data_IF_227339735710
#
_entry.id   IF_227339735710
#
_cell.length_a   1.000
_cell.length_b   1.000
_cell.length_c   1.000
_cell.angle_alpha   90.00
_cell.angle_beta   90.00
_cell.angle_gamma   90.00
#
_symmetry.space_group_name_H-M   'P 1'
#
loop_
_entity.id
_entity.type
_entity.pdbx_description
1 polymer ?
#
# COMPACT_ATOMS: atom_id res chain seq x y z
N UNK A 1 54.47 -13.93 16.88
CA UNK A 1 53.58 -15.05 16.75
C UNK A 1 52.48 -15.73 17.50
N UNK A 2 51.02 -14.91 17.01
CA UNK A 2 50.14 -15.28 17.65
C UNK A 2 48.92 -14.25 16.85
N UNK A 3 48.12 -14.65 16.47
CA UNK A 3 46.47 -14.64 16.29
C UNK A 3 45.89 -12.68 15.66
N UNK A 4 45.30 -12.39 15.07
CA UNK A 4 43.97 -11.95 14.82
C UNK A 4 43.50 -11.71 13.66
N UNK A 5 42.13 -11.86 13.77
CA UNK A 5 41.76 -11.22 12.91
C UNK A 5 41.58 -11.41 10.88
N UNK A 6 39.82 -12.13 10.68
CA UNK A 6 38.86 -11.73 10.29
C UNK A 6 39.04 -11.53 8.43
N UNK A 7 38.73 -12.81 7.91
CA UNK A 7 37.75 -13.17 6.72
C UNK A 7 36.85 -12.48 7.02
N UNK A 8 36.50 -10.80 6.70
CA UNK A 8 35.25 -10.36 6.36
C UNK A 8 35.08 -10.90 5.11
N UNK A 9 33.61 -12.11 5.69
CA UNK A 9 32.37 -12.52 4.96
C UNK A 9 31.51 -11.13 4.42
N UNK A 10 31.51 -10.72 2.47
CA UNK A 10 30.48 -9.57 2.37
C UNK A 10 29.18 -10.51 2.44
N UNK A 11 28.07 -10.12 3.72
CA UNK A 11 27.13 -10.76 3.95
C UNK A 11 26.55 -9.72 3.71
N UNK A 12 25.52 -9.72 2.37
CA UNK A 12 24.43 -8.42 1.86
C UNK A 12 23.57 -8.52 2.65
N UNK A 13 23.45 -7.15 3.56
CA UNK A 13 22.98 -6.85 4.25
C UNK A 13 21.44 -6.71 3.53
N UNK A 14 20.53 -8.13 4.00
CA UNK A 14 19.04 -8.17 3.60
C UNK A 14 18.43 -6.50 4.14
N UNK A 15 17.92 -5.88 3.31
CA UNK A 15 17.20 -4.30 3.15
C UNK A 15 15.60 -4.90 3.89
N UNK A 16 15.58 -4.30 5.24
CA UNK A 16 14.18 -4.38 5.89
C UNK A 16 13.39 -3.47 4.78
N UNK A 17 12.31 -3.90 3.99
CA UNK A 17 11.44 -3.44 3.49
C UNK A 17 9.80 -3.43 4.67
N UNK A 18 9.48 -2.14 4.33
CA UNK A 18 8.11 -2.36 4.98
C UNK A 18 6.90 -2.64 4.11
N UNK A 19 5.67 -3.23 5.02
CA UNK A 19 4.52 -3.89 3.83
C UNK A 19 3.45 -3.23 5.09
N UNK A 20 2.13 -3.76 4.46
CA UNK A 20 0.97 -2.90 5.17
C UNK A 20 0.99 -3.54 6.46
N UNK A 21 0.42 -4.87 6.83
CA UNK A 21 0.25 -5.60 8.05
C UNK A 21 1.43 -5.29 9.00
N UNK A 22 2.57 -4.74 8.84
CA UNK A 22 3.76 -3.89 9.59
C UNK A 22 2.30 -2.44 10.35
N UNK A 23 1.28 -2.50 10.32
CA UNK A 23 0.90 -1.27 10.17
C UNK A 23 -0.40 -1.73 11.65
N UNK A 24 -0.47 -2.81 11.87
CA UNK A 24 -1.53 -3.15 13.01
C UNK A 24 -0.26 -3.96 13.81
N UNK A 25 0.53 -3.99 14.32
CA UNK A 25 1.33 -4.07 15.19
C UNK A 25 1.57 -3.95 16.57
N UNK A 26 1.38 -4.94 17.45
CA UNK A 26 1.58 -4.74 19.30
C UNK A 26 0.59 -3.61 19.25
N UNK A 27 0.95 -2.84 20.02
CA UNK A 27 -0.23 -1.55 20.43
C UNK A 27 -1.53 -1.10 19.27
N UNK A 28 -0.83 -1.06 17.97
CA UNK A 28 -1.95 -0.62 16.97
C UNK A 28 -2.55 -1.70 16.11
N UNK A 29 -2.67 -3.01 17.15
CA UNK A 29 -3.59 -3.71 16.98
C UNK A 29 -5.22 -3.29 17.60
N UNK A 30 -5.39 -2.58 18.45
CA UNK A 30 -6.19 -1.66 19.27
C UNK A 30 -7.13 -1.10 18.24
N UNK A 31 -8.30 -1.01 17.73
CA UNK A 31 -9.16 -0.35 17.08
C UNK A 31 -9.34 1.17 17.95
N UNK A 32 -9.12 0.91 19.33
CA UNK A 32 -9.41 2.28 19.89
C UNK A 32 -8.36 3.47 19.36
N UNK A 33 -7.15 3.01 19.04
CA UNK A 33 -5.83 3.40 18.69
C UNK A 33 -6.04 4.25 17.04
N UNK A 34 -6.89 3.69 16.51
CA UNK A 34 -7.51 4.28 15.12
C UNK A 34 -8.57 5.19 14.71
N UNK A 35 -8.56 5.78 14.02
CA UNK A 35 -9.47 6.88 13.26
C UNK A 35 -9.40 6.81 11.62
N UNK A 36 -10.67 6.53 11.08
CA UNK A 36 -10.66 6.63 9.53
C UNK A 36 -10.71 8.43 9.14
N UNK A 37 -9.71 9.09 8.09
CA UNK A 37 -10.07 10.46 7.88
C UNK A 37 -10.62 10.47 6.49
N UNK A 38 -11.66 10.84 6.03
CA UNK A 38 -12.21 10.92 4.85
C UNK A 38 -12.68 12.42 4.37
N UNK A 39 -12.54 12.77 3.17
CA UNK A 39 -12.89 14.14 2.61
C UNK A 39 -11.45 14.91 2.30
N UNK A 40 -10.30 14.84 3.04
CA UNK A 40 -8.96 15.11 3.24
C UNK A 40 -8.39 15.45 2.04
N UNK A 41 -7.81 16.88 1.69
CA UNK A 41 -6.81 16.87 1.09
C UNK A 41 -5.55 18.06 1.14
N UNK A 42 -5.94 18.62 2.60
CA UNK A 42 -4.58 19.14 2.96
C UNK A 42 -3.84 18.37 4.26
N UNK A 43 -3.17 17.67 4.22
CA UNK A 43 -2.33 16.87 5.33
C UNK A 43 -2.74 17.54 6.88
N UNK A 44 -1.64 18.98 7.24
CA UNK A 44 -1.60 19.55 7.78
C UNK A 44 -2.83 20.52 8.50
N UNK A 45 -3.63 20.75 7.17
CA UNK A 45 -4.99 21.75 8.02
C UNK A 45 -5.85 21.10 8.03
N UNK A 46 -6.61 21.13 8.66
CA UNK A 46 -8.26 21.14 9.40
C UNK A 46 -8.85 21.60 8.12
N UNK A 47 -10.01 21.05 7.33
CA UNK A 47 -11.12 21.37 6.36
C UNK A 47 -12.30 20.84 6.62
N UNK A 48 -12.99 21.72 6.44
CA UNK A 48 -14.79 21.84 6.65
C UNK A 48 -15.12 20.94 5.94
N UNK A 49 -15.31 19.94 4.78
CA UNK A 49 -15.42 18.77 3.91
C UNK A 49 -14.83 17.69 4.57
N UNK A 50 -13.83 17.61 5.51
CA UNK A 50 -13.16 16.57 6.06
C UNK A 50 -14.34 15.40 7.28
N UNK A 51 -14.23 14.31 7.01
CA UNK A 51 -14.80 13.39 7.93
C UNK A 51 -14.19 12.74 8.63
N UNK A 52 -14.07 12.25 10.00
CA UNK A 52 -13.31 11.46 11.37
C UNK A 52 -14.45 10.21 11.76
N UNK A 53 -14.05 8.86 11.53
CA UNK A 53 -15.21 8.08 11.93
C UNK A 53 -14.11 7.17 12.84
N UNK A 54 -14.43 6.61 13.86
CA UNK A 54 -13.92 5.82 14.59
C UNK A 54 -14.12 4.44 14.33
N UNK A 55 -12.78 4.11 14.08
CA UNK A 55 -12.21 2.73 13.91
C UNK A 55 -13.65 1.33 15.05
N UNK A 56 -14.32 0.38 14.95
CA UNK A 56 -14.68 -0.46 15.36
C UNK A 56 -14.28 -1.57 15.75
N UNK A 57 -13.20 -2.21 14.53
CA UNK A 57 -12.66 -3.02 14.30
C UNK A 57 -11.95 -3.43 12.85
N UNK A 58 -10.69 -4.06 13.09
CA UNK A 58 -9.46 -4.54 12.24
C UNK A 58 -9.45 -5.90 12.16
N UNK A 59 -9.65 -6.06 10.88
CA UNK A 59 -9.67 -7.79 10.06
C UNK A 59 -8.26 -7.47 9.95
N UNK A 60 -7.17 -7.97 10.01
CA UNK A 60 -6.47 -8.96 9.44
C UNK A 60 -6.57 -9.88 8.73
N UNK A 61 -5.68 -10.26 7.65
CA UNK A 61 -6.03 -11.65 7.36
C UNK A 61 -5.48 -12.42 7.89
N UNK A 62 -5.90 -13.78 7.85
CA UNK A 62 -5.63 -14.47 9.53
C UNK A 62 -4.13 -15.65 8.56
N UNK A 63 -4.04 -15.71 7.64
CA UNK A 63 -2.89 -16.41 7.05
C UNK A 63 -1.59 -15.31 7.11
N UNK A 64 -1.54 -14.21 7.11
CA UNK A 64 -0.57 -13.46 7.26
C UNK A 64 0.71 -13.53 8.63
N UNK A 65 1.42 -13.48 8.06
CA UNK A 65 2.71 -13.42 9.11
C UNK A 65 3.69 -12.75 9.32
N UNK A 66 3.99 -11.64 10.40
CA UNK A 66 5.18 -10.94 10.33
C UNK A 66 6.37 -11.56 9.81
N UNK A 67 7.08 -10.81 8.85
CA UNK A 67 8.21 -10.95 7.63
C UNK A 67 9.37 -11.62 8.93
N UNK A 68 9.97 -12.90 9.00
CA UNK A 68 10.79 -12.87 9.64
C UNK A 68 11.90 -12.94 8.75
N UNK A 69 11.50 -13.20 7.37
CA UNK A 69 12.01 -13.33 6.01
C UNK A 69 11.79 -12.54 5.06
N UNK A 70 11.82 -12.66 3.77
CA UNK A 70 11.31 -11.74 2.46
C UNK A 70 10.20 -11.71 1.73
N UNK A 71 8.88 -12.62 2.82
CA UNK A 71 8.00 -13.57 2.44
C UNK A 71 6.79 -12.55 2.96
N UNK A 72 5.87 -11.70 1.98
CA UNK A 72 4.94 -10.77 2.55
C UNK A 72 3.93 -11.18 1.78
N UNK A 73 3.30 -12.30 1.72
CA UNK A 73 2.38 -12.83 1.74
C UNK A 73 1.12 -12.40 2.76
N UNK A 74 -0.11 -12.15 2.23
CA UNK A 74 -1.47 -11.84 2.71
C UNK A 74 -1.40 -10.57 3.49
N UNK A 75 -0.14 -9.40 2.60
CA UNK A 75 -0.49 -8.36 3.07
C UNK A 75 -1.61 -7.35 2.76
N UNK A 76 -2.82 -7.69 3.28
CA UNK A 76 -4.35 -6.39 3.07
C UNK A 76 -4.81 -6.94 4.70
N UNK A 77 -5.31 -5.86 4.69
CA UNK A 77 -6.74 -5.68 5.85
C UNK A 77 -7.61 -5.12 5.65
N UNK A 78 -8.92 -5.34 6.02
CA UNK A 78 -10.06 -5.00 6.14
C UNK A 78 -10.02 -3.95 7.66
N UNK A 79 -10.66 -2.41 7.72
CA UNK A 79 -11.09 -1.64 8.73
C UNK A 79 -12.36 -1.36 8.63
N UNK A 80 -13.21 -1.35 9.40
CA UNK A 80 -14.46 -1.40 9.83
C UNK A 80 -15.18 -0.06 10.69
N UNK A 81 -15.59 1.28 10.04
CA UNK A 81 -15.99 2.03 10.53
C UNK A 81 -16.91 1.86 11.94
N UNK A 82 -17.49 2.86 12.69
CA UNK A 82 -18.15 2.72 13.89
C UNK A 82 -19.42 2.78 13.37
N UNK A 83 -19.52 3.90 12.39
CA UNK A 83 -20.63 4.36 11.92
C UNK A 83 -20.91 4.17 10.73
N UNK A 84 -21.73 4.20 10.07
CA UNK A 84 -21.90 3.93 8.54
C UNK A 84 -21.41 5.18 7.58
N UNK A 85 -20.59 5.07 6.69
CA UNK A 85 -20.07 6.19 5.73
C UNK A 85 -21.18 6.29 4.85
N UNK A 86 -21.62 7.64 4.85
CA UNK A 86 -22.52 8.27 3.66
C UNK A 86 -21.33 9.14 2.66
N UNK A 87 -22.18 8.28 1.38
CA UNK A 87 -21.46 9.11 0.07
C UNK A 87 -21.79 10.97 -0.09
N UNK A 88 -20.37 11.84 -0.07
CA UNK A 88 -20.58 12.74 -0.60
C UNK A 88 -19.48 13.43 -1.96
N UNK A 89 -20.27 14.83 -2.25
CA UNK A 89 -18.80 14.99 -3.11
C UNK A 89 -17.57 15.01 -3.40
N UNK A 90 -17.00 14.53 -1.87
CA UNK A 90 -15.74 14.78 -1.33
C UNK A 90 -15.17 13.27 -0.63
N UNK A 91 -16.72 12.42 -0.68
CA UNK A 91 -16.05 10.53 -0.20
C UNK A 91 -17.22 10.50 -1.02
N UNK A 92 -16.72 9.09 -1.89
CA UNK A 92 -16.64 8.46 -3.20
C UNK A 92 -16.16 6.70 -2.76
N UNK A 93 -16.80 5.57 -3.13
CA UNK A 93 -16.37 4.91 -2.99
C UNK A 93 -15.65 4.09 -4.33
N UNK A 94 -14.46 3.30 -4.40
CA UNK A 94 -13.89 2.90 -4.97
C UNK A 94 -14.60 1.17 -5.39
N UNK A 95 -14.57 0.86 -6.59
CA UNK A 95 -15.16 -0.57 -6.44
C UNK A 95 -14.05 -1.77 -6.91
N UNK A 96 -14.44 -3.04 -6.04
CA UNK A 96 -13.40 -4.00 -5.90
C UNK A 96 -13.34 -4.43 -7.68
N UNK A 97 -12.20 -5.20 -8.18
CA UNK A 97 -12.10 -5.91 -9.02
C UNK A 97 -13.06 -6.83 -9.58
N UNK A 98 -13.39 -7.22 -10.47
CA UNK A 98 -13.72 -8.43 -10.80
C UNK A 98 -13.14 -9.69 -11.31
N UNK A 99 -13.33 -11.04 -10.26
CA UNK A 99 -12.39 -11.60 -10.33
C UNK A 99 -11.49 -12.33 -11.20
N UNK A 100 -11.95 -11.70 -13.05
CA UNK A 100 -11.13 -12.38 -14.26
C UNK A 100 -10.87 -11.25 -14.92
N UNK A 101 -11.29 -9.88 -14.09
CA UNK A 101 -10.51 -8.59 -15.28
C UNK A 101 -8.80 -8.68 -15.17
N UNK A 102 -7.92 -9.35 -15.72
CA UNK A 102 -6.54 -9.09 -15.48
C UNK A 102 -6.27 -7.50 -16.44
N UNK A 103 -5.93 -6.66 -15.71
CA UNK A 103 -5.05 -5.76 -16.54
C UNK A 103 -4.08 -5.97 -17.51
N UNK A 104 -4.74 -4.77 -18.56
CA UNK A 104 -3.58 -5.04 -19.82
C UNK A 104 -1.71 -4.91 -19.28
N UNK A 105 -0.59 -5.25 -19.41
CA UNK A 105 0.39 -5.00 -19.30
C UNK A 105 0.51 -3.22 -20.21
N UNK A 106 0.71 -2.16 -19.53
CA UNK A 106 0.99 -0.94 -20.22
C UNK A 106 -0.62 -0.12 -19.38
N UNK A 107 -1.66 -0.78 -19.39
CA UNK A 107 -2.39 0.24 -18.70
C UNK A 107 -2.21 0.82 -17.51
N UNK A 108 -2.47 2.10 -17.77
CA UNK A 108 -2.23 3.08 -16.81
C UNK A 108 -3.11 3.05 -15.51
N UNK A 109 -2.45 2.91 -14.00
CA UNK A 109 -3.39 3.05 -12.96
C UNK A 109 -2.43 3.94 -12.23
N UNK A 110 -3.54 5.14 -10.85
CA UNK A 110 -3.31 5.67 -10.42
C UNK A 110 -3.00 5.04 -8.97
N UNK A 111 -1.70 5.54 -8.30
CA UNK A 111 -1.44 5.96 -6.41
C UNK A 111 -1.59 7.04 -6.53
N UNK A 112 -2.12 7.51 -4.71
CA UNK A 112 -2.29 8.51 -4.28
C UNK A 112 -2.13 8.49 -2.91
N UNK A 113 -1.65 9.74 -2.85
CA UNK A 113 -0.68 9.57 -1.07
C UNK A 113 -0.55 10.83 -0.97
N UNK A 114 -0.14 11.42 0.78
CA UNK A 114 0.67 12.42 0.74
C UNK A 114 1.98 11.56 1.39
N UNK A 115 2.81 10.89 0.57
CA UNK A 115 4.23 10.09 0.48
C UNK A 115 5.12 11.38 0.58
N UNK A 116 6.35 10.56 0.37
CA UNK A 116 7.20 11.19 0.51
C UNK A 116 7.65 12.33 -0.59
N UNK A 117 7.69 12.84 -1.29
CA UNK A 117 8.05 13.70 -2.69
C UNK A 117 9.28 13.94 -3.21
N UNK A 118 10.17 14.60 -2.44
CA UNK A 118 11.67 13.84 -2.55
C UNK A 118 12.58 13.48 -1.38
N UNK A 119 13.66 12.42 -2.03
CA UNK A 119 14.29 11.90 -1.08
C UNK A 119 15.63 12.56 -1.40
N UNK A 120 16.58 13.74 -1.24
CA UNK A 120 17.45 13.74 -0.79
C UNK A 120 17.99 12.97 0.72
N UNK A 121 19.15 12.28 1.35
CA UNK A 121 19.62 11.75 2.58
C UNK A 121 19.25 13.19 3.64
N UNK A 122 18.86 14.14 3.73
CA UNK A 122 18.72 15.22 4.74
C UNK A 122 17.45 15.64 5.22
N UNK A 123 16.95 15.60 4.26
CA UNK A 123 16.13 16.76 4.52
C UNK A 123 14.49 15.45 3.26
N UNK A 124 13.92 14.73 4.27
CA UNK A 124 12.40 13.88 3.97
C UNK A 124 11.55 15.35 4.48
N UNK A 125 10.67 15.89 3.42
CA UNK A 125 9.50 16.82 3.04
C UNK A 125 8.16 15.84 2.99
N UNK A 126 7.36 15.73 3.92
CA UNK A 126 6.49 14.91 3.43
C UNK A 126 5.42 15.82 2.49
N UNK A 127 4.03 15.33 1.34
CA UNK A 127 3.28 16.21 1.05
C UNK A 127 2.56 17.11 1.85
N UNK A 128 2.45 18.29 1.43
CA UNK A 128 1.43 19.24 2.29
C UNK A 128 0.02 18.71 1.75
N UNK A 129 -0.29 18.64 0.53
CA UNK A 129 -1.43 17.84 0.05
C UNK A 129 -1.42 16.93 -0.74
N UNK A 130 -2.72 16.14 -1.43
CA UNK A 130 -2.64 14.83 -1.78
C UNK A 130 -1.77 15.19 -3.04
N UNK A 131 -1.10 14.09 -3.44
CA UNK A 131 -0.42 13.98 -4.66
C UNK A 131 -1.16 12.39 -5.19
N UNK A 132 -0.74 12.40 -6.55
CA UNK A 132 -1.17 11.31 -7.37
C UNK A 132 -0.28 11.11 -8.40
N UNK A 133 0.17 9.89 -8.46
CA UNK A 133 1.23 9.19 -9.58
C UNK A 133 0.55 8.43 -10.71
N UNK A 134 1.04 8.50 -11.91
CA UNK A 134 0.27 7.87 -12.50
C UNK A 134 1.62 6.57 -13.53
N UNK A 135 0.90 5.45 -12.97
CA UNK A 135 2.03 4.36 -12.91
C UNK A 135 1.58 3.28 -14.38
N UNK A 136 2.38 2.75 -15.15
CA UNK A 136 1.63 1.26 -15.78
C UNK A 136 2.23 0.09 -15.56
N UNK A 137 1.01 -0.70 -15.30
CA UNK A 137 0.88 -2.25 -14.83
C UNK A 137 2.44 -2.73 -15.56
N UNK A 138 2.91 -3.60 -15.46
CA UNK A 138 3.92 -4.58 -15.27
C UNK A 138 3.69 -6.03 -15.33
N UNK A 139 3.52 -6.66 -16.26
CA UNK A 139 2.70 -8.42 -15.98
C UNK A 139 3.91 -9.04 -15.42
N UNK A 140 3.45 -9.84 -14.73
CA UNK A 140 3.60 -10.51 -13.56
C UNK A 140 5.07 -11.80 -14.42
N UNK A 141 5.08 -11.67 -15.18
CA UNK A 141 6.62 -12.58 -15.99
C UNK A 141 7.29 -11.79 -15.62
N UNK A 142 7.58 -9.99 -16.45
CA UNK A 142 8.61 -9.41 -16.17
C UNK A 142 8.90 -8.78 -15.10
N UNK A 143 7.96 -8.90 -13.89
CA UNK A 143 7.87 -8.47 -12.52
C UNK A 143 8.63 -9.43 -11.41
N UNK A 144 8.44 -10.88 -12.01
CA UNK A 144 9.52 -12.17 -11.47
C UNK A 144 10.81 -12.23 -12.32
N UNK A 145 10.90 -11.43 -13.09
CA UNK A 145 12.60 -11.59 -13.98
C UNK A 145 13.50 -11.32 -12.40
N UNK A 146 14.85 -12.23 -12.18
CA UNK A 146 15.71 -12.22 -11.58
C UNK A 146 16.11 -10.69 -11.45
N UNK A 147 16.35 -9.99 -12.50
CA UNK A 147 16.39 -8.17 -12.88
C UNK A 147 15.50 -7.20 -11.76
N UNK A 148 14.22 -7.74 -11.96
CA UNK A 148 13.30 -7.11 -11.20
C UNK A 148 13.22 -7.46 -9.79
N UNK A 149 12.23 -8.44 -9.39
CA UNK A 149 12.17 -8.80 -7.99
C UNK A 149 12.46 -9.89 -7.85
N UNK A 150 12.55 -10.99 -8.86
CA UNK A 150 13.02 -12.30 -9.00
C UNK A 150 11.61 -13.33 -8.17
N UNK A 151 12.08 -14.33 -7.80
CA UNK A 151 11.00 -15.31 -6.86
C UNK A 151 10.38 -14.29 -5.42
N UNK A 152 10.69 -12.99 -5.58
CA UNK A 152 9.91 -12.31 -4.32
C UNK A 152 8.61 -12.14 -4.65
N UNK A 153 8.26 -11.66 -5.89
CA UNK A 153 6.67 -12.07 -6.26
C UNK A 153 6.10 -12.80 -6.63
N UNK A 154 5.02 -12.43 -6.15
CA UNK A 154 3.78 -13.68 -5.60
C UNK A 154 2.68 -13.49 -6.69
N UNK A 155 2.22 -14.22 -7.56
CA UNK A 155 0.65 -14.45 -8.23
C UNK A 155 -0.18 -13.84 -7.00
N UNK A 156 -0.32 -13.20 -5.77
CA UNK A 156 -0.79 -12.62 -5.50
C UNK A 156 -0.50 -11.25 -5.09
N UNK A 157 0.39 -10.94 -6.11
CA UNK A 157 0.94 -9.41 -6.12
C UNK A 157 0.50 -9.12 -7.51
N UNK A 158 0.64 -7.61 -7.66
CA UNK A 158 0.85 -6.72 -8.98
C UNK A 158 2.34 -5.64 -9.09
N UNK A 159 2.47 -5.15 -10.22
CA UNK A 159 2.90 -4.79 -9.80
C UNK A 159 3.24 -3.11 -11.19
N UNK A 160 3.59 -1.79 -10.52
CA UNK A 160 3.09 -0.98 -11.41
C UNK A 160 4.69 0.09 -11.05
N UNK A 161 5.05 0.76 -12.52
CA UNK A 161 6.20 2.14 -12.25
C UNK A 161 6.89 1.50 -13.42
N UNK A 162 7.70 2.63 -14.01
CA UNK A 162 8.75 2.37 -15.09
C UNK A 162 9.91 1.42 -14.99
N UNK A 163 10.18 0.69 -16.18
CA UNK A 163 11.18 0.37 -16.16
C UNK A 163 12.41 0.88 -15.98
N UNK A 164 12.99 2.26 -16.62
CA UNK A 164 14.02 3.16 -16.81
C UNK A 164 14.09 4.28 -15.16
N UNK A 165 15.30 4.71 -15.33
CA UNK A 165 15.34 5.67 -14.64
C UNK A 165 14.56 7.16 -14.87
N UNK A 166 14.28 7.45 -16.55
CA UNK A 166 14.04 8.40 -16.89
C UNK A 166 13.10 8.91 -16.64
N UNK A 167 11.85 8.37 -15.61
CA UNK A 167 10.37 8.76 -15.76
C UNK A 167 10.20 9.13 -14.24
N UNK A 168 9.59 9.98 -14.19
CA UNK A 168 8.87 10.31 -12.51
C UNK A 168 8.70 9.09 -12.07
N UNK A 169 9.36 9.61 -10.43
CA UNK A 169 9.34 8.66 -9.70
C UNK A 169 7.91 7.23 -9.11
N UNK A 170 8.00 6.66 -9.17
CA UNK A 170 7.19 5.08 -8.65
C UNK A 170 6.77 5.55 -7.14
N UNK A 171 5.86 4.66 -6.58
CA UNK A 171 5.61 5.06 -5.29
C UNK A 171 6.62 4.65 -3.98
N UNK A 172 7.23 5.64 -3.43
CA UNK A 172 8.73 5.83 -2.82
C UNK A 172 8.46 5.05 -1.80
N UNK A 173 9.50 4.34 -1.06
CA UNK A 173 9.74 4.15 0.08
C UNK A 173 11.09 4.90 0.60
N UNK A 174 11.36 5.16 1.96
CA UNK A 174 12.38 6.65 2.47
C UNK A 174 12.39 5.43 3.94
N UNK A 175 13.80 5.68 4.79
CA UNK A 175 13.99 5.23 5.57
C UNK A 175 13.32 6.26 6.88
N UNK A 176 12.64 6.10 8.12
CA UNK A 176 12.31 7.02 8.97
C UNK A 176 11.94 6.23 9.99
N UNK A 177 11.48 6.70 10.98
CA UNK A 177 11.06 6.19 12.24
C UNK A 177 9.60 6.26 12.25
N UNK A 178 9.01 6.58 12.15
CA UNK A 178 7.06 7.04 12.31
C UNK A 178 6.28 6.04 11.47
N UNK A 179 5.30 5.22 12.10
CA UNK A 179 4.60 4.28 11.82
C UNK A 179 2.94 4.78 11.43
N UNK A 180 2.53 5.27 10.47
CA UNK A 180 1.06 5.83 9.65
C UNK A 180 0.83 4.98 8.66
N UNK A 181 -0.44 4.57 8.60
CA UNK A 181 -0.37 3.68 7.17
C UNK A 181 -2.37 4.15 6.68
N UNK A 182 -2.30 3.78 5.22
CA UNK A 182 -3.48 3.77 4.85
C UNK A 182 -4.54 2.53 4.72
N UNK A 183 -5.47 2.28 4.96
CA UNK A 183 -6.61 1.14 5.25
C UNK A 183 -7.37 1.40 4.03
N UNK A 184 -8.03 0.09 3.88
CA UNK A 184 -9.50 -0.04 2.82
C UNK A 184 -10.25 -0.41 3.62
N UNK A 185 -11.74 -0.21 3.77
CA UNK A 185 -12.81 -0.50 4.19
C UNK A 185 -13.88 -1.69 3.56
N UNK A 186 -14.56 -2.20 3.67
CA UNK A 186 -15.81 -2.76 2.85
C UNK A 186 -17.01 -1.73 2.38
N UNK A 187 -16.47 -0.50 3.40
CA UNK A 187 -17.08 0.52 3.18
C UNK A 187 -16.74 1.85 2.27
N UNK A 188 -15.68 1.50 1.68
CA UNK A 188 -14.78 2.76 0.71
C UNK A 188 -13.55 2.37 0.79
N UNK A 189 -12.81 3.29 0.02
CA UNK A 189 -11.55 4.26 0.38
C UNK A 189 -11.21 4.84 1.87
N UNK A 190 -10.89 3.97 3.07
CA UNK A 190 -10.59 4.50 4.17
C UNK A 190 -9.18 5.58 3.63
N UNK A 191 -8.84 6.96 3.99
CA UNK A 191 -8.38 7.76 4.16
C UNK A 191 -7.77 8.01 5.47
N UNK A 192 -6.31 7.26 5.44
CA UNK A 192 -5.41 7.38 7.10
C UNK A 192 -4.05 8.29 6.80
N UNK A 193 -3.94 9.44 7.48
CA UNK A 193 -3.05 10.40 6.83
C UNK A 193 -1.17 9.57 7.61
N UNK A 194 -0.28 10.43 6.87
CA UNK A 194 0.71 9.34 6.30
C UNK A 194 1.88 9.85 7.14
N UNK A 195 3.03 8.60 7.22
CA UNK A 195 4.57 8.84 7.20
C UNK A 195 4.94 7.17 7.26
N UNK A 196 5.08 6.38 6.51
CA UNK A 196 6.28 7.02 5.35
C UNK A 196 5.61 5.97 4.14
N UNK A 197 5.44 7.06 3.07
CA UNK A 197 5.10 6.67 1.88
C UNK A 197 4.51 5.47 1.66
N UNK A 198 3.22 5.92 1.20
CA UNK A 198 1.97 5.08 0.65
C UNK A 198 1.35 4.08 1.21
N UNK A 199 2.10 3.46 1.74
CA UNK A 199 2.00 2.14 2.29
C UNK A 199 0.18 1.86 2.54
N UNK A 200 -0.28 1.03 2.13
CA UNK A 200 -2.17 0.49 2.68
C UNK A 200 -2.60 1.53 1.56
N UNK A 201 -2.05 2.46 0.82
CA UNK A 201 -2.80 3.18 -0.41
C UNK A 201 -3.03 2.13 -1.42
N UNK A 202 -4.14 3.60 -2.39
CA UNK A 202 -4.80 2.40 -3.60
C UNK A 202 -3.97 2.62 -4.83
N UNK A 203 -3.93 1.38 -5.28
CA UNK A 203 -3.74 1.61 -6.97
C UNK A 203 -5.20 1.76 -7.43
N UNK A 204 -5.50 2.85 -8.20
CA UNK A 204 -6.65 2.93 -8.75
C UNK A 204 -6.41 2.72 -10.26
N UNK A 205 -7.32 2.08 -11.01
CA UNK A 205 -7.27 1.67 -12.09
C UNK A 205 -8.78 2.18 -12.86
N UNK A 206 -8.33 3.00 -13.66
CA UNK A 206 -9.98 3.60 -14.67
C UNK A 206 -10.23 2.36 -15.39
N UNK A 207 -11.84 2.07 -15.57
CA UNK A 207 -12.40 0.93 -16.75
C UNK A 207 -13.71 1.45 -16.94
N UNK A 208 -13.17 2.10 -18.42
CA UNK A 208 -14.09 2.90 -18.85
C UNK A 208 -14.48 4.21 -18.60
N UNK A 209 -15.79 5.02 -18.25
CA UNK A 209 -15.77 6.85 -18.34
C UNK A 209 -15.47 7.39 -16.68
N UNK A 210 -16.29 6.13 -15.78
CA UNK A 210 -17.27 6.83 -14.87
C UNK A 210 -16.41 5.59 -13.73
N UNK A 211 -15.70 4.30 -14.16
CA UNK A 211 -15.41 3.35 -12.98
C UNK A 211 -14.46 3.53 -12.47
N UNK A 212 -13.99 3.59 -11.35
CA UNK A 212 -12.47 3.25 -10.84
C UNK A 212 -13.02 2.07 -9.76
N UNK A 213 -11.67 1.14 -10.17
CA UNK A 213 -11.45 -0.34 -9.63
C UNK A 213 -10.39 -0.18 -8.71
N UNK A 214 -10.11 -0.64 -7.65
CA UNK A 214 -8.68 -0.80 -6.36
C UNK A 214 -8.34 -2.16 -7.06
N UNK A 215 -7.17 -2.43 -7.69
CA UNK A 215 -6.16 -3.33 -8.02
C UNK A 215 -5.46 -3.92 -7.53
N UNK A 216 -4.96 -2.95 -6.26
CA UNK A 216 -3.77 -2.92 -5.92
C UNK A 216 -3.86 -2.01 -4.66
N UNK A 217 -2.62 -2.87 -3.32
CA UNK A 217 -2.61 -1.44 -1.91
C UNK A 217 -1.04 -1.72 -2.04
N UNK A 218 -0.96 -0.77 -1.77
CA UNK A 218 0.93 -0.35 -2.22
C UNK A 218 1.03 -1.58 -0.74
N UNK A 219 2.52 -2.16 -0.76
CA UNK A 219 2.96 -3.43 -0.42
C UNK A 219 4.53 -2.90 0.02
N UNK A 220 5.32 -2.99 -1.27
CA UNK A 220 6.27 -3.05 -0.83
C UNK A 220 7.39 -2.28 -1.97
N UNK A 221 8.49 -1.17 -2.00
CA UNK A 221 9.10 -1.23 -3.25
C UNK A 221 11.14 -1.28 -3.00
N UNK A 222 11.52 -0.11 -4.06
CA UNK A 222 12.95 -0.26 -3.46
C UNK A 222 12.78 0.89 -2.51
N UNK A 223 14.00 0.96 -2.03
CA UNK A 223 14.42 2.21 -1.16
C UNK A 223 15.39 3.27 -1.71
N UNK A 224 14.17 4.02 -2.05
CA UNK A 224 14.20 5.53 -2.77
C UNK A 224 13.81 5.21 -4.10
N UNK A 225 13.43 6.85 -4.81
CA UNK A 225 12.68 7.07 -5.48
C UNK A 225 13.11 6.47 -7.46
N UNK A 226 13.61 6.48 -7.67
CA UNK A 226 14.72 6.32 -8.87
C UNK A 226 15.66 4.86 -9.08
N UNK A 227 15.05 3.95 -8.55
CA UNK A 227 15.66 2.72 -8.98
C UNK A 227 15.21 1.59 -9.92
N UNK A 228 15.86 1.74 -10.79
CA UNK A 228 15.93 1.22 -12.12
C UNK A 228 15.64 -0.97 -12.23
N UNK A 229 14.52 -0.98 -13.03
CA UNK A 229 13.84 -2.51 -12.54
C UNK A 229 13.16 -2.68 -11.64
N UNK A 230 13.22 -1.51 -10.22
CA UNK A 230 12.77 -1.75 -9.57
C UNK A 230 11.39 -0.87 -9.30
N UNK A 231 10.36 -1.71 -9.99
CA UNK A 231 8.50 -1.05 -9.68
C UNK A 231 7.90 -1.07 -8.83
N UNK A 232 7.21 -0.26 -8.15
CA UNK A 232 6.54 -0.84 -6.65
C UNK A 232 5.60 -2.10 -6.74
N UNK A 233 5.62 -2.22 -5.74
CA UNK A 233 5.05 -3.87 -5.84
C UNK A 233 3.48 -3.98 -5.07
N UNK A 234 2.64 -3.84 -5.17
CA UNK A 234 1.02 -3.86 -4.45
C UNK A 234 0.46 -5.40 -4.06
N UNK A 235 -0.04 -5.44 -2.99
CA UNK A 235 -1.40 -6.53 -2.42
C UNK A 235 -1.94 -6.50 -3.96
N UNK A 236 -2.41 -7.89 -4.80
CA UNK A 236 -3.47 -7.92 -5.93
C UNK A 236 -4.29 -7.89 -5.43
N UNK A 237 -5.44 -7.32 -4.89
CA UNK A 237 -6.78 -7.12 -4.47
C UNK A 237 -7.94 -8.17 -5.13
N UNK A 238 -7.81 -8.55 -6.59
CA UNK A 238 -8.52 -9.29 -7.20
C UNK A 238 -8.46 -10.73 -6.49
N UNK A 239 -7.05 -11.04 -6.02
CA UNK A 239 -6.48 -12.41 -5.35
C UNK A 239 -7.65 -12.14 -3.84
N UNK A 240 -7.82 -11.27 -3.16
CA UNK A 240 -8.48 -11.57 -1.90
C UNK A 240 -9.50 -10.98 -1.61
N UNK A 241 -10.23 -11.14 -3.23
CA UNK A 241 -12.12 -11.06 -3.39
C UNK A 241 -13.07 -11.48 -2.49
N UNK A 242 -12.24 -13.09 -2.35
CA UNK A 242 -12.99 -13.84 -1.38
C UNK A 242 -13.44 -14.19 -0.40
N UNK A 243 -12.13 -13.49 0.15
CA UNK A 243 -11.89 -13.12 1.42
C UNK A 243 -12.40 -12.12 2.01
N UNK A 244 -12.16 -11.14 2.01
CA UNK A 244 -12.89 -9.43 1.61
C UNK A 244 -14.35 -9.92 1.63
N UNK A 245 -14.97 -10.76 0.96
CA UNK A 245 -16.63 -11.04 0.74
C UNK A 245 -17.08 -11.67 2.19
N UNK A 246 -16.19 -12.66 2.36
CA UNK A 246 -16.35 -13.78 3.55
C UNK A 246 -16.04 -13.03 4.95
N UNK A 247 -14.95 -12.27 5.40
CA UNK A 247 -15.07 -11.04 6.49
C UNK A 247 -16.33 -10.60 6.34
N UNK A 248 -16.20 -9.41 5.00
CA UNK A 248 -17.67 -8.80 5.43
C UNK A 248 -19.36 -9.44 5.63
N UNK A 249 -19.28 -11.00 4.90
CA UNK A 249 -20.52 -12.09 5.61
C UNK A 249 -21.01 -11.89 7.12
N UNK A 250 -18.84 -12.59 7.43
CA UNK A 250 -18.98 -13.21 8.77
C UNK A 250 -19.37 -11.52 9.66
N UNK A 251 -18.63 -10.47 9.14
CA UNK A 251 -19.19 -9.71 10.24
C UNK A 251 -20.57 -8.92 10.62
N UNK A 252 -21.32 -8.64 9.22
CA UNK A 252 -22.72 -8.89 9.51
C UNK A 252 -23.40 -9.92 10.49
N UNK A 253 -23.05 -11.25 10.23
CA UNK A 253 -23.71 -12.16 11.16
C UNK A 253 -23.22 -12.13 12.36
N UNK A 254 -21.85 -11.89 12.66
CA UNK A 254 -21.79 -11.77 14.60
C UNK A 254 -22.09 -10.72 15.07
N UNK A 255 -23.38 -9.87 14.42
CA UNK A 255 -23.68 -9.14 15.43
C UNK A 255 -24.68 -9.09 16.65
#
# INVERSE_FOLDING_TARGET
MEDDQRLSKENPKKEPHRTELVCFRGKAEDAGSWRIVLGKHQLKRSESVERIFPVKRIYRHESFRYPTHSELDYDIALVKAATDINPSNFIRYACLPRKQTGLSPGHYCWVTGWGVTRGGKENVSLAEALNQARLPIIDFKTCRQKKFWGDRVRDTMICAGFRDKEDPPAACQVRGRRRTCAVWGSDGLTSVSPSQGDSGGPLLCQLGRDRWEVHGVVSFGPIGCTVENKPSVFTRTAAYVPWIEATRIRDFFLH
#
